data_IF_286694342240
#
_entry.id   IF_286694342240
#
_cell.length_a   1.000
_cell.length_b   1.000
_cell.length_c   1.000
_cell.angle_alpha   90.00
_cell.angle_beta   90.00
_cell.angle_gamma   90.00
#
_symmetry.space_group_name_H-M   'P 1'
#
loop_
_entity.id
_entity.type
_entity.pdbx_description
1 polymer ?
#
# COMPACT_ATOMS: atom_id res chain seq x y z
N UNK A 1 -4.16 3.93 47.95
CA UNK A 1 -4.22 4.26 46.41
C UNK A 1 -5.12 4.79 45.84
N UNK A 2 -5.05 5.63 45.43
CA UNK A 2 -6.54 6.28 44.55
C UNK A 2 -6.71 4.92 43.14
N UNK A 3 -7.07 4.02 43.06
CA UNK A 3 -8.16 3.24 41.53
C UNK A 3 -9.04 4.42 40.46
N UNK A 4 -8.92 4.26 39.65
CA UNK A 4 -9.77 5.08 38.32
C UNK A 4 -10.94 3.65 38.18
N UNK A 5 -12.08 4.34 38.64
CA UNK A 5 -13.43 3.70 38.31
C UNK A 5 -14.64 4.46 37.10
N UNK A 6 -14.84 3.47 36.17
CA UNK A 6 -15.45 4.12 35.27
C UNK A 6 -17.29 3.81 35.72
N UNK A 7 -17.80 4.71 35.37
CA UNK A 7 -19.32 4.89 36.12
C UNK A 7 -20.71 5.44 35.38
N UNK A 8 -21.65 4.22 34.77
CA UNK A 8 -22.56 5.06 34.22
C UNK A 8 -23.77 4.99 35.27
N UNK A 9 -24.61 6.28 35.04
CA UNK A 9 -25.36 6.67 36.26
C UNK A 9 -26.26 7.62 35.44
N UNK A 10 -27.66 7.80 35.98
CA UNK A 10 -28.89 8.36 35.40
C UNK A 10 -29.13 9.47 35.94
N UNK A 11 -28.80 10.73 35.39
CA UNK A 11 -29.21 11.78 36.10
C UNK A 11 -31.24 12.04 36.17
N UNK A 12 -31.56 12.82 37.61
CA UNK A 12 -32.86 13.44 37.55
C UNK A 12 -33.80 13.26 36.81
N UNK A 13 -33.42 14.07 35.48
CA UNK A 13 -34.00 13.91 34.35
C UNK A 13 -33.98 12.41 33.36
N UNK A 14 -33.61 11.59 34.36
CA UNK A 14 -33.43 9.92 33.23
C UNK A 14 -32.48 9.98 32.25
N UNK A 15 -31.52 11.02 31.76
CA UNK A 15 -30.77 10.86 31.07
C UNK A 15 -29.12 9.90 31.44
N UNK A 16 -28.55 8.88 30.84
CA UNK A 16 -27.77 8.20 31.06
C UNK A 16 -26.47 9.40 31.00
N UNK A 17 -25.23 9.17 31.92
CA UNK A 17 -23.91 9.76 31.88
C UNK A 17 -23.02 8.77 32.35
N UNK A 18 -21.88 8.94 31.36
CA UNK A 18 -20.86 8.05 31.75
C UNK A 18 -19.60 9.16 31.94
N UNK A 19 -18.60 8.28 32.31
CA UNK A 19 -17.51 8.93 33.47
C UNK A 19 -16.52 8.51 33.85
N UNK A 20 -15.39 8.76 34.73
CA UNK A 20 -14.29 7.99 35.18
C UNK A 20 -13.85 8.94 36.37
N UNK A 21 -14.11 8.45 37.49
CA UNK A 21 -13.02 9.23 39.00
C UNK A 21 -12.46 8.40 39.89
N UNK A 22 -11.73 9.01 40.32
CA UNK A 22 -10.77 8.64 41.16
C UNK A 22 -11.09 8.18 42.52
N UNK A 23 -11.06 6.86 43.29
CA UNK A 23 -11.76 6.87 44.35
C UNK A 23 -10.97 5.70 45.09
N UNK A 24 -11.60 5.42 46.14
CA UNK A 24 -10.68 4.68 47.08
C UNK A 24 -11.34 3.11 46.79
N UNK A 25 -12.40 2.91 46.30
CA UNK A 25 -13.31 1.83 46.11
C UNK A 25 -14.39 2.01 45.61
N UNK A 26 -15.32 1.10 45.14
CA UNK A 26 -16.32 1.26 44.22
C UNK A 26 -17.13 1.74 44.97
N UNK A 27 -17.61 1.30 46.46
CA UNK A 27 -18.70 2.15 47.04
C UNK A 27 -18.35 3.43 47.44
N UNK A 28 -17.00 4.08 47.53
CA UNK A 28 -17.10 5.73 48.17
C UNK A 28 -17.31 6.09 46.90
N UNK A 29 -17.21 5.45 45.23
CA UNK A 29 -17.79 6.02 43.71
C UNK A 29 -19.22 5.98 44.15
N UNK A 30 -20.08 5.48 44.26
CA UNK A 30 -21.38 4.92 44.73
C UNK A 30 -22.26 6.13 45.50
N UNK A 31 -21.49 6.75 46.62
CA UNK A 31 -21.42 7.12 47.54
C UNK A 31 -21.32 8.57 47.21
N UNK A 32 -20.04 9.19 46.10
CA UNK A 32 -19.99 10.25 45.60
C UNK A 32 -20.93 10.62 44.74
N UNK A 33 -21.13 9.66 43.77
CA UNK A 33 -22.23 9.52 43.12
C UNK A 33 -23.80 10.26 43.19
N UNK A 34 -24.05 9.66 44.13
CA UNK A 34 -25.00 9.67 44.55
C UNK A 34 -25.35 10.84 45.84
N UNK A 35 -24.47 11.71 46.12
CA UNK A 35 -24.10 13.45 46.87
C UNK A 35 -24.57 14.14 45.78
N UNK A 36 -23.63 13.88 44.72
CA UNK A 36 -23.85 14.78 43.29
C UNK A 36 -25.27 14.63 42.83
N UNK A 37 -26.32 13.98 43.50
CA UNK A 37 -27.65 13.61 42.83
C UNK A 37 -27.76 12.82 41.44
N UNK A 38 -26.69 11.89 41.50
CA UNK A 38 -26.56 10.91 39.91
C UNK A 38 -27.42 9.46 40.63
N UNK A 39 -27.91 8.40 39.95
CA UNK A 39 -28.12 7.36 40.45
C UNK A 39 -27.21 6.28 40.21
N UNK A 40 -26.24 5.76 40.35
CA UNK A 40 -25.23 4.83 39.84
C UNK A 40 -25.78 3.64 39.18
N UNK A 41 -25.71 2.81 37.89
CA UNK A 41 -26.43 2.05 37.92
C UNK A 41 -25.32 0.83 37.07
N UNK A 42 -23.73 1.23 37.28
CA UNK A 42 -22.73 0.43 36.79
C UNK A 42 -21.51 1.53 37.39
N UNK A 43 -20.88 0.53 37.95
CA UNK A 43 -19.39 1.20 38.81
C UNK A 43 -18.58 0.13 38.67
N UNK A 44 -17.32 0.71 37.76
CA UNK A 44 -16.79 -0.79 37.74
C UNK A 44 -14.75 0.20 37.85
N UNK A 45 -13.85 -0.89 38.10
CA UNK A 45 -12.14 -0.60 37.67
C UNK A 45 -12.28 -0.34 36.45
N UNK A 46 -12.14 1.04 36.23
CA UNK A 46 -11.71 1.66 34.74
C UNK A 46 -9.64 0.85 34.78
N UNK A 47 -9.62 -0.40 34.80
CA UNK A 47 -8.62 -1.51 34.38
C UNK A 47 -8.95 -2.62 33.77
N UNK A 48 -9.86 -3.17 34.12
CA UNK A 48 -9.95 -4.69 33.97
C UNK A 48 -11.10 -4.79 32.38
N UNK A 49 -11.35 -3.71 31.87
CA UNK A 49 -12.44 -4.16 30.73
C UNK A 49 -11.41 -3.96 29.44
N UNK A 50 -11.76 -4.95 28.48
CA UNK A 50 -11.06 -5.58 27.16
C UNK A 50 -11.58 -4.09 26.14
N UNK A 51 -12.17 -2.79 26.77
CA UNK A 51 -12.51 -2.11 25.73
C UNK A 51 -11.68 -0.93 25.95
N UNK A 52 -10.08 -0.94 25.65
CA UNK A 52 -9.07 -0.01 24.81
C UNK A 52 -9.82 -0.14 23.71
N UNK A 53 -10.34 1.09 23.65
CA UNK A 53 -10.52 1.15 21.70
C UNK A 53 -9.46 0.99 21.47
N UNK A 54 -9.59 -0.32 20.79
CA UNK A 54 -8.17 -0.92 19.82
C UNK A 54 -8.73 -0.10 18.78
N UNK A 55 -8.51 1.14 18.21
CA UNK A 55 -8.01 2.17 17.80
C UNK A 55 -7.00 1.51 16.78
N UNK A 56 -6.84 0.02 16.44
CA UNK A 56 -5.60 -0.35 15.25
C UNK A 56 -5.18 1.14 14.29
N UNK A 57 -3.58 0.91 14.41
CA UNK A 57 -3.14 2.22 14.73
C UNK A 57 -3.39 2.98 13.36
N UNK A 58 -3.02 4.99 13.59
CA UNK A 58 -3.11 5.92 12.64
C UNK A 58 -3.63 5.19 11.63
N UNK A 59 -4.86 5.26 10.99
CA UNK A 59 -5.68 5.15 9.49
C UNK A 59 -4.33 5.55 8.73
N UNK A 60 -3.34 4.90 7.93
CA UNK A 60 -2.19 5.77 6.79
C UNK A 60 -3.05 6.47 6.40
N UNK A 61 -2.80 7.36 5.32
CA UNK A 61 -3.31 8.22 4.26
C UNK A 61 -3.01 7.32 2.98
N UNK A 62 -4.36 7.15 2.53
CA UNK A 62 -4.10 6.30 1.03
C UNK A 62 -4.13 7.32 0.03
N UNK A 63 -3.61 6.79 -1.23
CA UNK A 63 -4.04 7.42 -2.33
C UNK A 63 -4.97 7.64 -2.83
N UNK A 64 -6.32 7.24 -2.76
CA UNK A 64 -7.28 7.39 -2.93
C UNK A 64 -8.32 8.48 -1.90
N UNK A 65 -7.29 8.62 -0.79
CA UNK A 65 -7.66 9.67 0.06
C UNK A 65 -7.41 11.04 -0.60
N UNK A 66 -5.94 10.80 -0.90
CA UNK A 66 -5.09 12.03 -1.89
C UNK A 66 -6.20 12.26 -3.11
N UNK A 67 -6.19 11.65 -3.77
CA UNK A 67 -6.96 11.52 -4.87
C UNK A 67 -8.41 12.54 -4.73
N UNK A 68 -9.18 11.98 -3.93
CA UNK A 68 -10.58 12.80 -3.88
C UNK A 68 -10.33 13.79 -2.87
N UNK A 69 -9.70 14.00 -2.07
CA UNK A 69 -9.49 15.67 -1.41
C UNK A 69 -8.66 16.63 -2.74
N UNK A 70 -7.61 16.40 -3.36
CA UNK A 70 -7.34 17.02 -4.95
C UNK A 70 -8.61 17.18 -5.76
N UNK A 71 -9.26 16.70 -6.11
CA UNK A 71 -10.39 16.48 -7.24
C UNK A 71 -11.30 17.47 -6.54
N UNK A 72 -11.78 16.93 -5.40
CA UNK A 72 -12.74 18.22 -4.59
C UNK A 72 -12.37 19.01 -4.39
N UNK A 73 -10.97 19.72 -3.98
CA UNK A 73 -10.08 21.09 -4.00
C UNK A 73 -10.87 21.61 -4.99
N UNK A 74 -9.92 20.80 -6.05
CA UNK A 74 -9.65 21.34 -7.45
C UNK A 74 -10.81 22.06 -7.74
N UNK A 75 -12.20 21.16 -8.37
CA UNK A 75 -13.40 21.17 -8.23
C UNK A 75 -13.95 22.86 -7.41
N UNK A 76 -13.59 22.71 -6.15
CA UNK A 76 -14.40 23.96 -5.32
C UNK A 76 -13.24 25.20 -6.08
N UNK A 77 -11.88 25.50 -6.18
CA UNK A 77 -11.26 26.62 -6.86
C UNK A 77 -11.69 26.98 -8.33
N UNK A 78 -11.83 25.69 -8.81
CA UNK A 78 -12.41 25.76 -10.43
C UNK A 78 -13.75 26.39 -10.06
N UNK A 79 -14.84 26.46 -9.95
CA UNK A 79 -15.40 26.70 -9.23
C UNK A 79 -16.09 28.16 -8.50
N UNK A 80 -14.77 28.74 -8.73
CA UNK A 80 -14.46 30.19 -8.02
C UNK A 80 -14.39 30.37 -6.35
N UNK A 81 -14.38 29.63 -5.69
CA UNK A 81 -14.31 29.25 -3.90
C UNK A 81 -13.09 29.62 -3.79
N UNK A 82 -12.61 31.03 -2.60
CA UNK A 82 -11.44 30.83 -2.28
C UNK A 82 -10.81 29.63 -1.59
N UNK A 83 -9.47 29.73 -1.85
CA UNK A 83 -8.69 28.11 -1.66
C UNK A 83 -8.91 27.46 -0.15
N UNK A 84 -8.77 29.45 0.53
CA UNK A 84 -9.26 29.05 2.49
C UNK A 84 -10.38 28.36 2.31
N UNK A 85 -11.42 28.45 1.90
CA UNK A 85 -12.88 28.15 2.00
C UNK A 85 -13.14 26.45 1.74
N UNK A 86 -12.39 26.43 0.24
CA UNK A 86 -12.18 25.10 0.04
C UNK A 86 -11.59 23.97 1.40
N UNK A 87 -10.32 24.19 1.47
CA UNK A 87 -9.31 23.67 2.73
C UNK A 87 -10.42 23.47 3.96
N UNK A 88 -11.25 24.77 4.27
CA UNK A 88 -12.31 24.48 5.59
C UNK A 88 -13.09 23.16 5.50
N UNK A 89 -14.04 23.36 3.99
CA UNK A 89 -14.62 22.43 4.15
C UNK A 89 -13.99 21.37 3.56
N UNK A 90 -13.51 21.03 3.69
CA UNK A 90 -12.63 19.72 2.80
C UNK A 90 -12.15 19.00 4.42
N UNK A 91 -11.47 20.07 5.24
CA UNK A 91 -10.54 19.40 6.42
C UNK A 91 -11.90 19.03 7.25
N UNK A 92 -13.14 19.35 7.31
CA UNK A 92 -14.38 19.07 8.02
C UNK A 92 -14.96 17.86 7.59
N UNK A 93 -14.75 17.43 5.92
CA UNK A 93 -15.73 16.20 5.46
C UNK A 93 -14.61 15.35 5.27
N UNK A 94 -13.50 15.69 5.36
CA UNK A 94 -12.64 14.04 5.08
C UNK A 94 -12.79 13.34 5.87
N UNK A 95 -13.32 11.57 5.62
CA UNK A 95 -13.51 10.90 5.95
C UNK A 95 -12.42 10.06 7.13
N UNK A 96 -10.85 10.22 6.33
CA UNK A 96 -9.44 10.08 6.91
C UNK A 96 -9.42 10.69 7.99
N UNK A 97 -9.24 10.13 9.29
CA UNK A 97 -8.79 10.87 10.30
C UNK A 97 -7.48 11.30 10.59
N UNK A 98 -6.64 10.54 9.44
CA UNK A 98 -4.68 11.21 10.21
C UNK A 98 -5.10 12.35 8.68
N UNK A 99 -5.64 12.47 7.52
CA UNK A 99 -5.64 13.21 6.27
C UNK A 99 -6.49 14.77 7.31
N UNK A 100 -7.30 14.33 8.16
CA UNK A 100 -8.50 15.79 8.62
C UNK A 100 -7.50 15.92 9.38
N UNK A 101 -6.45 15.47 10.23
CA UNK A 101 -5.60 16.20 11.68
C UNK A 101 -4.66 16.75 10.38
N UNK A 102 -3.89 16.62 9.77
CA UNK A 102 -3.04 17.40 8.21
C UNK A 102 -3.38 18.24 8.16
N UNK A 103 -5.01 18.30 7.37
CA UNK A 103 -5.15 19.32 6.51
C UNK A 103 -6.24 20.67 7.44
N UNK A 104 -6.40 20.21 9.00
CA UNK A 104 -6.51 21.47 10.07
C UNK A 104 -5.07 21.95 10.08
N UNK A 105 -3.92 21.62 10.11
CA UNK A 105 -2.68 22.04 10.12
C UNK A 105 -2.39 22.91 9.18
N UNK A 106 -2.38 22.18 7.88
CA UNK A 106 -2.69 23.18 6.52
C UNK A 106 -3.17 24.57 6.68
N UNK A 107 -4.59 24.38 6.77
CA UNK A 107 -5.31 25.20 7.16
C UNK A 107 -5.01 26.18 7.90
N UNK A 108 -4.42 25.84 9.01
CA UNK A 108 -3.84 26.70 10.27
C UNK A 108 -2.85 27.67 9.56
N UNK A 109 -1.84 26.78 9.13
CA UNK A 109 -0.67 27.60 8.00
C UNK A 109 -1.05 28.31 7.55
N UNK A 110 -2.24 28.44 6.85
CA UNK A 110 -2.76 29.12 5.35
C UNK A 110 -3.51 30.31 6.07
N UNK A 111 -3.97 29.98 7.63
CA UNK A 111 -4.51 31.61 7.56
C UNK A 111 -3.56 31.85 8.38
N UNK A 112 -2.00 31.79 8.94
CA UNK A 112 -1.14 32.35 9.80
C UNK A 112 -0.49 32.61 8.23
N UNK A 113 -0.47 32.80 7.00
CA UNK A 113 -0.19 33.75 6.11
C UNK A 113 0.86 32.84 5.26
N UNK A 114 1.13 31.63 5.85
CA UNK A 114 2.31 30.57 4.72
C UNK A 114 1.71 30.07 3.66
N UNK A 115 2.23 30.09 2.35
CA UNK A 115 2.31 29.57 1.16
C UNK A 115 1.15 28.18 1.53
N UNK A 116 0.38 27.62 0.87
CA UNK A 116 -0.15 26.30 0.49
C UNK A 116 0.81 25.24 0.34
N UNK A 117 1.95 25.35 -0.60
CA UNK A 117 2.99 24.12 -0.63
C UNK A 117 4.19 24.24 0.17
N UNK A 118 4.32 25.34 1.10
CA UNK A 118 4.97 25.22 2.87
C UNK A 118 4.36 24.76 3.51
N UNK A 119 3.12 24.86 3.95
CA UNK A 119 1.69 24.11 4.48
C UNK A 119 2.14 22.47 4.36
N UNK A 120 1.65 22.27 2.80
CA UNK A 120 2.16 21.03 2.78
C UNK A 120 3.30 20.26 3.08
N UNK A 121 4.36 20.94 3.10
CA UNK A 121 5.66 20.45 2.71
C UNK A 121 5.99 20.21 4.10
N UNK A 122 5.08 20.63 4.99
CA UNK A 122 5.74 20.55 6.73
C UNK A 122 5.04 19.20 6.78
N UNK A 123 4.35 18.44 6.44
CA UNK A 123 3.38 16.74 6.58
C UNK A 123 4.24 16.15 5.10
N UNK A 124 5.46 16.12 5.14
CA UNK A 124 6.02 15.00 3.61
C UNK A 124 5.09 13.27 3.64
N UNK A 125 5.07 13.16 5.18
CA UNK A 125 4.29 12.05 5.24
C UNK A 125 2.88 11.74 4.52
N UNK A 126 1.96 12.39 4.91
CA UNK A 126 0.45 12.86 4.14
C UNK A 126 0.81 13.21 2.73
N UNK A 127 1.79 14.51 2.11
CA UNK A 127 1.65 15.17 1.52
C UNK A 127 3.04 14.77 0.52
N UNK A 128 2.72 13.70 -0.85
CA UNK A 128 3.65 13.63 -1.77
C UNK A 128 4.49 14.90 -1.99
N UNK A 129 5.73 14.86 -2.12
CA UNK A 129 6.80 15.74 -3.60
C UNK A 129 5.76 16.32 -4.41
N UNK A 130 5.40 15.54 -5.23
CA UNK A 130 4.21 15.87 -6.59
C UNK A 130 3.42 16.58 -6.02
N UNK A 131 2.74 16.75 -5.40
CA UNK A 131 1.32 17.85 -4.81
C UNK A 131 2.42 18.87 -4.34
N UNK A 132 3.37 18.96 -3.35
CA UNK A 132 4.17 20.30 -2.38
C UNK A 132 4.53 21.04 -3.85
N UNK A 133 5.18 20.47 -5.13
CA UNK A 133 5.95 21.08 -6.13
C UNK A 133 5.04 21.29 -6.52
N UNK A 134 3.74 20.97 -7.32
CA UNK A 134 2.52 21.65 -8.16
C UNK A 134 2.15 22.68 -7.52
N UNK A 135 1.85 22.81 -6.16
CA UNK A 135 1.35 23.56 -5.57
C UNK A 135 2.10 24.82 -5.58
N UNK A 136 3.66 24.93 -5.22
CA UNK A 136 4.48 25.66 -5.48
C UNK A 136 4.34 26.08 -6.76
N UNK A 137 4.37 25.26 -7.67
CA UNK A 137 4.59 26.34 -9.10
C UNK A 137 3.15 26.76 -9.75
N UNK A 138 2.31 26.37 -9.11
CA UNK A 138 0.96 27.16 -9.32
C UNK A 138 0.79 28.57 -8.63
N UNK A 139 1.35 28.15 -7.35
CA UNK A 139 1.38 29.54 -6.37
C UNK A 139 2.20 30.32 -7.13
N UNK A 140 3.87 30.48 -7.42
CA UNK A 140 4.26 31.55 -8.10
C UNK A 140 4.28 31.92 -9.13
N UNK A 141 3.63 30.47 -10.01
CA UNK A 141 3.40 31.30 -11.58
C UNK A 141 1.83 31.59 -11.38
N UNK A 142 1.20 31.57 -10.45
CA UNK A 142 -0.38 32.75 -10.63
C UNK A 142 -1.35 31.50 -11.33
N UNK A 143 -1.16 30.06 -11.37
CA UNK A 143 -2.17 29.09 -11.56
C UNK A 143 -2.41 28.27 -11.27
N UNK A 144 -3.17 28.22 -9.84
CA UNK A 144 -3.13 27.30 -8.48
C UNK A 144 -4.28 26.53 -9.08
N UNK A 145 -5.30 27.07 -9.77
CA UNK A 145 -6.22 25.94 -9.85
C UNK A 145 -5.89 25.18 -11.26
N UNK A 146 -5.41 25.51 -12.48
CA UNK A 146 -4.60 24.71 -13.07
C UNK A 146 -3.89 23.49 -12.68
N UNK A 147 -2.70 23.83 -11.63
CA UNK A 147 -1.84 22.88 -10.95
C UNK A 147 -2.87 21.77 -10.40
N UNK A 148 -3.60 22.43 -9.23
CA UNK A 148 -4.66 21.26 -8.53
C UNK A 148 -5.09 20.91 -8.92
N UNK A 149 -5.83 21.15 -10.57
CA UNK A 149 -7.19 20.12 -11.81
C UNK A 149 -5.61 18.94 -11.67
N UNK A 150 -4.52 19.22 -12.40
CA UNK A 150 -3.53 18.34 -12.87
C UNK A 150 -3.05 17.23 -12.03
N UNK A 151 -2.90 17.80 -10.17
CA UNK A 151 -2.61 17.24 -9.42
C UNK A 151 -3.92 15.98 -9.18
N UNK A 152 -5.52 16.45 -9.00
CA UNK A 152 -6.15 15.62 -8.94
C UNK A 152 -5.98 14.43 -10.01
N UNK A 153 -6.23 15.03 -11.60
CA UNK A 153 -6.02 13.72 -12.73
C UNK A 153 -4.91 13.19 -12.46
N UNK A 154 -3.83 12.97 -11.90
CA UNK A 154 -2.54 12.24 -11.62
C UNK A 154 -2.91 11.23 -10.67
N UNK A 155 -3.16 11.84 -9.55
CA UNK A 155 -3.51 11.13 -8.79
C UNK A 155 -4.84 9.75 -8.90
N UNK A 156 -5.68 10.35 -9.59
CA UNK A 156 -6.84 9.67 -10.14
C UNK A 156 -6.48 8.50 -10.98
N UNK A 157 -5.84 8.75 -11.68
CA UNK A 157 -5.40 7.84 -12.54
C UNK A 157 -3.88 7.04 -11.92
N UNK A 158 -3.54 7.40 -11.09
CA UNK A 158 -2.72 6.49 -10.34
C UNK A 158 -3.50 5.35 -9.69
N UNK A 159 -4.33 5.81 -8.75
CA UNK A 159 -5.52 5.07 -8.17
C UNK A 159 -6.34 4.11 -8.89
N UNK A 160 -6.76 4.68 -10.05
CA UNK A 160 -7.09 3.88 -11.41
C UNK A 160 -6.55 2.84 -11.78
N UNK A 161 -4.80 2.91 -12.37
CA UNK A 161 -3.72 1.82 -12.41
C UNK A 161 -3.77 1.07 -11.74
N UNK A 162 -3.63 1.51 -10.13
CA UNK A 162 -3.21 0.48 -8.99
C UNK A 162 -4.50 -0.36 -9.00
N UNK A 163 -6.12 0.26 -8.92
CA UNK A 163 -6.73 -0.68 -8.87
C UNK A 163 -7.35 -1.91 -9.75
N UNK A 164 -6.87 -1.27 -11.22
CA UNK A 164 -6.58 -2.56 -12.20
C UNK A 164 -5.69 -3.30 -11.98
N UNK A 165 -4.16 -3.43 -11.58
CA UNK A 165 -3.60 -3.92 -11.14
C UNK A 165 -3.98 -5.26 -9.46
N UNK A 166 -4.91 -4.25 -9.02
CA UNK A 166 -5.21 -4.94 -7.97
C UNK A 166 -6.18 -5.99 -8.03
N UNK A 167 -7.20 -5.73 -8.98
CA UNK A 167 -8.39 -5.92 -9.47
C UNK A 167 -7.81 -7.54 -10.11
N UNK A 168 -7.02 -7.43 -11.36
CA UNK A 168 -6.54 -8.78 -11.72
C UNK A 168 -5.78 -9.83 -10.76
N UNK A 169 -4.72 -9.62 -9.69
CA UNK A 169 -4.05 -9.99 -8.85
C UNK A 169 -5.02 -10.46 -7.89
N UNK A 170 -6.48 -10.29 -7.66
CA UNK A 170 -6.95 -10.67 -6.69
C UNK A 170 -7.53 -12.26 -6.58
N UNK A 171 -7.70 -12.95 -7.54
CA UNK A 171 -8.52 -14.03 -7.95
C UNK A 171 -7.23 -14.59 -7.89
N UNK A 172 -6.17 -14.71 -8.54
CA UNK A 172 -4.92 -15.68 -8.40
C UNK A 172 -4.56 -15.99 -6.22
N UNK A 173 -4.56 -14.32 -5.93
CA UNK A 173 -4.14 -14.70 -5.00
C UNK A 173 -4.57 -15.73 -3.75
N UNK A 174 -6.01 -15.42 -3.87
CA UNK A 174 -7.15 -16.16 -2.83
C UNK A 174 -6.75 -17.40 -3.35
N UNK A 175 -7.47 -17.05 -4.60
CA UNK A 175 -6.80 -19.40 -5.30
C UNK A 175 -5.73 -20.05 -4.75
N UNK A 176 -4.83 -19.52 -4.51
CA UNK A 176 -3.24 -19.79 -3.87
C UNK A 176 -3.33 -19.66 -2.64
N UNK A 177 -3.88 -18.91 -2.24
CA UNK A 177 -3.69 -18.53 -0.23
C UNK A 177 -4.87 -20.06 0.14
N UNK A 178 -5.75 -19.88 -0.53
CA UNK A 178 -6.69 -20.91 -0.40
C UNK A 178 -5.96 -22.48 -0.83
N UNK A 179 -5.36 -22.62 -1.68
CA UNK A 179 -4.43 -23.97 -1.92
C UNK A 179 -3.49 -23.94 -1.00
N UNK A 180 -2.82 -23.16 -0.71
CA UNK A 180 -2.01 -23.25 0.66
C UNK A 180 -2.81 -23.94 2.15
N UNK A 181 -3.52 -23.08 2.21
CA UNK A 181 -4.47 -23.05 3.21
C UNK A 181 -4.29 -24.76 3.67
N UNK A 182 -5.45 -25.55 2.25
CA UNK A 182 -5.97 -26.74 1.95
C UNK A 182 -4.54 -27.76 2.24
N UNK A 183 -3.43 -27.29 1.63
CA UNK A 183 -1.90 -28.07 1.68
C UNK A 183 -1.36 -28.46 3.12
N UNK A 184 -1.49 -27.17 4.14
CA UNK A 184 -1.18 -27.15 5.45
C UNK A 184 -1.96 -27.89 6.31
N UNK A 185 -3.58 -27.78 5.77
CA UNK A 185 -4.63 -28.51 6.62
C UNK A 185 -4.29 -30.01 6.49
N UNK A 186 -4.19 -30.60 5.76
CA UNK A 186 -3.74 -31.61 4.71
C UNK A 186 -2.64 -32.37 5.25
N UNK A 187 -1.92 -31.65 5.42
CA UNK A 187 -0.28 -31.96 6.17
C UNK A 187 0.14 -32.04 7.83
N UNK A 188 -1.20 -31.06 8.46
CA UNK A 188 -1.48 -30.95 9.53
C UNK A 188 -2.20 -32.46 10.31
N UNK A 189 -3.71 -32.47 10.17
CA UNK A 189 -3.97 -33.32 10.11
C UNK A 189 -4.73 -34.63 9.98
N UNK A 190 -3.97 -35.12 8.21
CA UNK A 190 -4.84 -36.35 7.43
C UNK A 190 -3.37 -36.65 7.31
N UNK A 191 -1.76 -36.38 7.24
CA UNK A 191 -0.79 -36.95 7.32
C UNK A 191 -0.23 -37.48 8.71
N UNK A 192 -0.29 -37.32 10.35
CA UNK A 192 -0.72 -37.61 10.90
C UNK A 192 -1.18 -38.84 11.56
N UNK A 193 -2.71 -38.89 10.84
CA UNK A 193 -3.62 -40.20 11.10
C UNK A 193 -2.67 -41.06 10.38
N UNK A 194 -2.43 -40.93 9.13
CA UNK A 194 -1.76 -42.08 8.53
C UNK A 194 -0.33 -42.96 9.10
N UNK A 195 0.54 -41.37 9.27
CA UNK A 195 1.32 -41.91 10.38
C UNK A 195 1.33 -42.59 11.33
N UNK A 196 0.41 -42.70 12.04
CA UNK A 196 -0.10 -43.13 13.40
C UNK A 196 -0.35 -44.51 13.35
N UNK A 197 -1.40 -44.72 12.04
CA UNK A 197 -1.88 -46.19 11.80
C UNK A 197 -1.03 -46.89 11.05
N UNK A 198 0.01 -46.39 10.29
CA UNK A 198 1.14 -47.03 9.88
C UNK A 198 2.39 -47.47 10.89
N UNK A 199 2.29 -47.01 12.05
CA UNK A 199 3.19 -47.31 13.17
C UNK A 199 2.84 -48.66 14.13
N UNK A 200 1.14 -48.69 14.30
CA UNK A 200 0.62 -49.53 14.76
C UNK A 200 0.78 -50.78 14.25
N UNK A 201 1.20 -50.61 12.59
CA UNK A 201 1.45 -51.90 11.88
C UNK A 201 2.37 -52.73 11.70
N UNK A 202 3.77 -51.98 12.32
CA UNK A 202 5.03 -52.32 12.23
C UNK A 202 5.53 -52.41 10.98
N UNK A 203 4.75 -51.67 9.98
CA UNK A 203 5.42 -51.81 8.91
C UNK A 203 6.01 -50.51 8.51
N UNK A 204 7.45 -50.38 7.43
CA UNK A 204 7.91 -49.00 7.30
C UNK A 204 7.00 -48.39 5.97
N UNK A 205 6.65 -47.32 6.37
CA UNK A 205 6.14 -46.21 5.56
C UNK A 205 7.29 -46.10 3.94
N UNK A 206 6.01 -46.06 2.75
CA UNK A 206 6.79 -45.86 1.29
C UNK A 206 7.41 -44.60 1.45
N UNK A 207 8.82 -44.32 0.40
CA UNK A 207 9.60 -43.01 0.61
C UNK A 207 8.62 -41.91 0.05
N UNK A 208 7.47 -42.01 -0.70
CA UNK A 208 7.19 -40.47 -0.90
C UNK A 208 6.37 -40.20 0.24
N UNK A 209 5.19 -41.10 1.30
CA UNK A 209 4.77 -40.91 2.24
C UNK A 209 5.44 -40.16 3.43
N UNK A 210 7.12 -40.57 3.52
CA UNK A 210 8.11 -40.36 4.68
C UNK A 210 7.94 -38.96 4.41
N UNK A 211 8.65 -38.30 2.48
CA UNK A 211 8.82 -37.17 2.84
C UNK A 211 7.50 -36.21 3.20
N UNK A 212 6.35 -36.48 3.39
CA UNK A 212 4.64 -36.10 3.48
C UNK A 212 4.76 -35.82 5.00
N UNK A 213 5.50 -36.53 5.76
CA UNK A 213 5.90 -36.99 7.18
C UNK A 213 6.63 -35.98 7.57
N UNK A 214 7.89 -35.92 7.09
CA UNK A 214 9.23 -35.26 7.56
C UNK A 214 8.38 -33.84 7.33
N UNK A 215 7.75 -33.00 6.25
CA UNK A 215 7.24 -31.76 5.85
C UNK A 215 6.36 -31.21 6.68
N UNK A 216 5.07 -32.59 7.35
CA UNK A 216 4.37 -32.35 8.23
C UNK A 216 4.89 -32.14 9.47
N UNK A 217 6.12 -32.68 9.65
CA UNK A 217 6.85 -32.40 11.13
C UNK A 217 7.40 -31.20 11.10
N UNK A 218 8.12 -30.44 10.04
CA UNK A 218 8.37 -29.32 9.66
C UNK A 218 7.51 -28.03 9.93
N UNK A 219 6.36 -28.15 9.07
CA UNK A 219 4.88 -27.53 9.45
C UNK A 219 4.71 -27.47 10.55
N UNK A 220 4.55 -28.67 11.21
CA UNK A 220 3.93 -28.84 12.29
C UNK A 220 4.46 -28.29 13.64
N UNK A 221 6.30 -28.52 13.80
CA UNK A 221 6.67 -27.82 14.80
C UNK A 221 7.50 -26.51 14.10
N UNK A 222 7.43 -26.08 13.25
CA UNK A 222 8.02 -25.31 12.35
C UNK A 222 6.87 -24.14 11.86
N UNK A 223 5.49 -23.90 11.92
CA UNK A 223 4.42 -23.10 11.78
C UNK A 223 4.69 -22.17 12.88
N UNK A 224 4.97 -22.02 14.27
CA UNK A 224 4.76 -20.90 14.71
C UNK A 224 6.21 -20.52 14.54
N UNK A 225 7.51 -21.13 14.27
CA UNK A 225 8.44 -19.55 13.82
C UNK A 225 8.53 -19.71 12.73
N UNK A 226 8.16 -20.27 11.49
CA UNK A 226 7.58 -19.51 10.12
C UNK A 226 6.69 -18.54 10.68
N UNK A 227 5.81 -18.68 11.11
CA UNK A 227 4.69 -17.44 11.19
C UNK A 227 5.68 -16.16 11.87
N UNK A 228 6.25 -16.69 12.80
CA UNK A 228 7.19 -15.22 13.38
C UNK A 228 7.96 -14.92 12.64
N UNK A 229 8.46 -15.52 12.06
CA UNK A 229 9.74 -14.71 10.72
C UNK A 229 9.20 -14.33 10.03
N UNK A 230 7.59 -14.35 9.29
CA UNK A 230 7.39 -14.06 8.48
C UNK A 230 6.77 -12.51 8.56
N UNK A 231 5.81 -12.41 10.64
CA UNK A 231 5.84 -11.54 11.10
C UNK A 231 6.96 -10.68 11.40
N UNK A 232 8.09 -10.94 11.47
CA UNK A 232 9.07 -9.93 11.84
C UNK A 232 9.73 -9.59 10.44
N UNK A 233 9.25 -10.46 9.19
CA UNK A 233 9.90 -9.94 8.16
C UNK A 233 8.79 -8.97 7.93
N UNK A 234 7.76 -8.93 7.62
CA UNK A 234 6.45 -8.22 7.46
C UNK A 234 6.79 -6.47 8.09
N UNK A 235 6.92 -6.88 9.29
CA UNK A 235 7.19 -5.58 10.33
C UNK A 235 8.43 -4.99 9.50
N UNK A 236 9.71 -5.21 9.91
CA UNK A 236 10.70 -5.04 9.29
C UNK A 236 11.14 -4.43 7.91
N UNK A 237 9.96 -4.78 7.31
CA UNK A 237 9.75 -4.33 5.42
C UNK A 237 8.94 -3.45 5.92
N UNK A 238 7.88 -3.59 6.50
CA UNK A 238 6.99 -2.40 6.70
C UNK A 238 7.37 -1.06 7.32
N UNK A 239 8.92 -1.33 7.96
CA UNK A 239 9.53 0.16 8.37
C UNK A 239 10.89 0.18 7.68
N UNK A 240 11.61 -0.13 6.82
CA UNK A 240 12.60 -0.25 6.30
C UNK A 240 12.41 0.14 4.64
N UNK A 241 11.44 -0.66 4.28
CA UNK A 241 10.94 -0.68 3.02
C UNK A 241 11.17 0.94 2.18
N UNK A 242 11.52 1.77 2.53
CA UNK A 242 10.95 3.14 2.36
C UNK A 242 12.90 3.83 2.47
N UNK A 243 13.83 2.89 3.17
CA UNK A 243 15.08 3.18 3.36
C UNK A 243 15.89 2.89 2.10
N UNK A 244 16.72 4.28 2.13
CA UNK A 244 17.09 4.51 0.36
C UNK A 244 18.21 3.11 0.06
N UNK A 245 18.70 2.49 1.14
CA UNK A 245 19.82 1.86 0.96
C UNK A 245 19.32 0.10 0.20
N UNK A 246 17.80 0.44 1.33
CA UNK A 246 16.92 -1.05 0.69
C UNK A 246 16.24 -1.26 -0.07
N UNK A 247 15.64 -0.02 -0.80
CA UNK A 247 15.29 0.38 -2.34
C UNK A 247 16.52 0.34 -3.42
N UNK A 248 17.96 0.69 -2.87
CA UNK A 248 18.92 0.47 -3.82
C UNK A 248 18.95 -0.46 -4.57
N UNK A 249 19.31 -1.60 -3.04
CA UNK A 249 19.25 -3.36 -3.36
C UNK A 249 18.06 -4.15 -4.00
N UNK A 250 16.95 -3.43 -3.57
CA UNK A 250 15.73 -4.00 -4.16
C UNK A 250 15.02 -3.81 -5.36
N UNK A 251 15.48 -2.68 -5.87
CA UNK A 251 14.62 -1.74 -6.84
C UNK A 251 14.89 -2.74 -8.68
N UNK A 252 16.03 -2.25 -8.45
CA UNK A 252 17.43 -3.23 -9.59
C UNK A 252 16.68 -4.74 -9.75
N UNK A 253 16.51 -5.41 -8.56
CA UNK A 253 16.17 -6.65 -8.09
C UNK A 253 14.71 -7.10 -8.88
N UNK A 254 13.76 -5.99 -8.67
CA UNK A 254 12.25 -5.89 -8.87
C UNK A 254 12.22 -5.91 -10.48
N UNK A 255 12.92 -5.22 -11.19
CA UNK A 255 12.92 -4.86 -12.68
C UNK A 255 13.25 -6.06 -13.55
N UNK A 256 14.16 -7.10 -12.69
CA UNK A 256 15.20 -8.32 -13.55
C UNK A 256 14.31 -9.18 -13.00
N UNK A 257 13.56 -9.11 -12.33
CA UNK A 257 12.41 -10.43 -11.76
C UNK A 257 11.85 -11.00 -13.35
N UNK A 258 11.78 -12.45 -13.21
CA UNK A 258 11.06 -13.19 -14.57
C UNK A 258 9.33 -12.94 -13.98
N UNK A 259 8.87 -13.09 -15.15
CA UNK A 259 7.74 -12.79 -15.10
C UNK A 259 6.73 -11.36 -15.35
N UNK A 260 7.64 -10.76 -13.96
CA UNK A 260 6.63 -9.11 -13.14
C UNK A 260 7.75 -8.08 -13.85
N UNK A 261 8.69 -8.20 -13.64
CA UNK A 261 9.89 -7.28 -14.26
C UNK A 261 9.28 -6.69 -15.38
N UNK A 262 9.40 -7.34 -16.37
CA UNK A 262 8.76 -6.09 -17.57
C UNK A 262 7.10 -5.33 -17.18
N UNK A 263 6.50 -5.82 -15.90
CA UNK A 263 5.24 -4.98 -15.52
C UNK A 263 5.70 -3.66 -14.78
N UNK A 264 6.79 -3.86 -13.94
CA UNK A 264 6.98 -3.13 -12.95
C UNK A 264 8.20 -1.72 -13.85
N UNK A 265 8.62 -2.40 -14.84
CA UNK A 265 9.37 -1.45 -15.95
C UNK A 265 8.27 -0.73 -16.62
N UNK A 266 6.96 -1.31 -17.19
CA UNK A 266 6.58 -0.65 -17.58
C UNK A 266 5.52 0.64 -16.58
N UNK A 267 5.52 0.13 -15.51
CA UNK A 267 4.94 1.02 -14.58
C UNK A 267 5.64 2.37 -13.86
N UNK A 268 6.83 1.73 -14.23
CA UNK A 268 7.70 3.24 -13.94
C UNK A 268 8.31 4.09 -14.72
N UNK A 269 8.16 3.47 -16.08
CA UNK A 269 7.95 4.12 -17.23
C UNK A 269 6.69 5.15 -17.64
N UNK A 270 5.72 4.37 -16.89
CA UNK A 270 4.12 5.26 -17.05
C UNK A 270 4.33 6.46 -16.14
N UNK A 271 4.98 6.00 -14.74
CA UNK A 271 4.79 7.06 -13.57
C UNK A 271 5.76 8.43 -14.45
N UNK A 272 7.11 7.76 -14.85
CA UNK A 272 7.94 8.95 -15.49
C UNK A 272 7.50 9.85 -16.65
N UNK A 273 6.95 9.06 -17.53
CA UNK A 273 6.36 9.82 -18.33
C UNK A 273 5.10 10.71 -18.42
N UNK A 274 4.46 10.25 -17.60
CA UNK A 274 3.14 11.44 -17.43
C UNK A 274 3.11 12.13 -16.07
N UNK A 275 4.74 11.81 -15.40
CA UNK A 275 5.15 13.09 -14.27
C UNK A 275 5.31 13.99 -14.89
N UNK A 276 6.43 14.01 -15.54
CA UNK A 276 7.29 15.07 -16.27
C UNK A 276 6.64 15.51 -17.57
N UNK A 277 5.77 14.92 -18.13
CA UNK A 277 4.91 15.76 -19.30
C UNK A 277 3.66 16.27 -18.37
N UNK A 278 3.54 15.75 -17.65
CA UNK A 278 2.79 16.98 -17.13
C UNK A 278 3.18 18.08 -16.36
N UNK A 279 4.45 18.13 -15.60
CA UNK A 279 5.23 19.25 -15.22
C UNK A 279 5.05 20.30 -16.22
N UNK A 280 5.79 19.74 -17.35
CA UNK A 280 6.19 20.68 -18.17
C UNK A 280 4.70 21.32 -18.59
N UNK A 281 3.75 20.85 -19.49
CA UNK A 281 2.62 21.15 -19.96
C UNK A 281 1.90 21.99 -18.64
N UNK A 282 2.33 22.25 -17.50
CA UNK A 282 1.57 23.32 -16.86
C UNK A 282 2.86 24.39 -16.09
N UNK A 283 3.88 24.25 -17.70
CA UNK A 283 4.97 25.20 -17.33
C UNK A 283 5.35 25.49 -16.38
N UNK A 284 6.30 24.19 -15.81
CA UNK A 284 7.64 23.60 -14.44
C UNK A 284 8.42 24.16 -15.27
N UNK A 285 9.51 24.93 -14.98
CA UNK A 285 11.23 24.71 -15.54
C UNK A 285 11.72 23.25 -15.73
N UNK A 286 11.98 22.42 -16.97
CA UNK A 286 12.59 21.12 -16.99
C UNK A 286 13.66 20.70 -15.68
N UNK A 287 14.46 21.55 -15.40
CA UNK A 287 14.91 21.13 -14.18
C UNK A 287 14.55 20.93 -12.82
N UNK A 288 13.66 21.63 -12.52
CA UNK A 288 12.69 21.31 -11.62
C UNK A 288 11.56 20.26 -11.91
N UNK A 289 11.36 19.82 -12.88
CA UNK A 289 10.06 19.03 -13.74
C UNK A 289 11.66 17.66 -13.31
N UNK A 290 12.68 17.60 -13.74
CA UNK A 290 13.33 16.69 -13.55
C UNK A 290 13.65 16.20 -11.82
N UNK A 291 13.76 17.15 -11.22
CA UNK A 291 13.93 17.15 -9.56
C UNK A 291 12.71 16.16 -9.19
N UNK A 292 11.76 16.65 -9.56
CA UNK A 292 10.11 16.48 -8.96
C UNK A 292 9.88 15.03 -9.35
N UNK A 293 10.18 14.43 -10.93
CA UNK A 293 10.04 13.38 -11.21
C UNK A 293 10.78 12.60 -10.74
N UNK A 294 12.27 12.62 -10.11
CA UNK A 294 13.04 11.81 -9.97
C UNK A 294 12.72 10.88 -8.25
N UNK A 295 12.14 11.90 -7.08
CA UNK A 295 11.72 11.79 -6.46
C UNK A 295 10.29 11.09 -5.96
N UNK A 296 9.20 11.11 -7.42
CA UNK A 296 8.18 10.50 -7.32
C UNK A 296 8.11 9.40 -8.01
N UNK A 297 8.59 8.99 -9.17
CA UNK A 297 8.85 7.51 -9.92
C UNK A 297 8.88 6.17 -8.92
N UNK A 298 9.36 6.73 -8.28
CA UNK A 298 9.16 5.14 -7.22
C UNK A 298 10.17 4.44 -7.50
N UNK A 299 11.32 4.46 -8.41
CA UNK A 299 12.41 3.79 -8.60
C UNK A 299 13.51 4.08 -8.96
N UNK A 300 14.55 3.50 -8.16
CA UNK A 300 15.47 4.18 -8.20
C UNK A 300 16.54 4.31 -9.23
N UNK A 301 16.26 3.40 -10.43
CA UNK A 301 16.87 3.32 -11.53
C UNK A 301 16.54 4.32 -12.43
N UNK A 302 15.26 4.76 -11.84
CA UNK A 302 14.48 5.92 -13.19
C UNK A 302 15.32 7.34 -12.25
N UNK A 303 15.59 7.15 -10.53
CA UNK A 303 16.12 8.36 -9.81
C UNK A 303 17.07 8.31 -10.37
N UNK A 304 18.51 7.76 -10.10
CA UNK A 304 19.87 7.78 -11.19
C UNK A 304 19.59 8.58 -12.30
N UNK A 305 19.22 7.91 -13.41
CA UNK A 305 18.70 7.94 -14.76
C UNK A 305 18.41 9.74 -14.73
N UNK A 306 17.55 10.10 -14.03
CA UNK A 306 16.70 11.14 -13.94
C UNK A 306 17.95 12.16 -13.54
N UNK A 307 18.40 12.03 -12.98
CA UNK A 307 19.59 12.86 -12.29
C UNK A 307 20.81 13.04 -13.63
N UNK A 308 21.15 11.86 -13.79
CA UNK A 308 22.29 11.98 -15.11
C UNK A 308 21.58 13.00 -16.37
N UNK A 309 20.74 12.84 -16.18
CA UNK A 309 19.48 13.67 -17.45
C UNK A 309 19.91 15.17 -16.68
N UNK A 310 19.51 14.99 -15.42
CA UNK A 310 19.37 16.71 -15.27
C UNK A 310 20.46 17.63 -15.09
N UNK A 311 21.78 16.66 -15.88
CA UNK A 311 23.49 17.63 -15.05
C UNK A 311 23.50 18.27 -16.68
N UNK A 312 23.11 16.90 -18.01
CA UNK A 312 23.25 17.13 -19.17
C UNK A 312 22.91 18.37 -19.57
N UNK A 313 21.44 18.21 -18.75
CA UNK A 313 20.45 19.54 -19.82
C UNK A 313 20.57 20.50 -18.37
N UNK A 314 21.24 20.66 -17.70
CA UNK A 314 22.06 21.75 -16.96
C UNK A 314 22.97 22.84 -17.66
N UNK A 315 23.86 21.68 -18.81
CA UNK A 315 24.92 21.86 -19.53
C UNK A 315 24.56 22.08 -20.73
N UNK A 316 23.43 22.49 -20.77
CA UNK A 316 22.62 22.58 -22.62
C UNK A 316 22.71 21.47 -23.42
N UNK A 317 22.80 20.07 -22.68
CA UNK A 317 22.59 19.08 -23.57
C UNK A 317 20.76 18.62 -23.64
N UNK A 318 20.76 18.30 -24.90
CA UNK A 318 19.07 17.23 -25.35
C UNK A 318 19.27 16.66 -24.08
N UNK A 319 17.66 15.99 -23.79
CA UNK A 319 16.76 15.88 -22.74
C UNK A 319 17.20 13.76 -23.29
N UNK A 320 17.03 13.69 -24.46
CA UNK A 320 16.93 12.45 -25.15
C UNK A 320 18.25 11.91 -25.42
N UNK A 321 19.57 12.25 -25.42
CA UNK A 321 20.98 12.28 -25.31
C UNK A 321 21.72 11.03 -24.22
N UNK A 322 21.29 11.92 -22.84
CA UNK A 322 21.46 11.30 -21.59
C UNK A 322 20.62 9.80 -21.83
N UNK A 323 18.94 10.20 -21.90
CA UNK A 323 17.77 9.16 -21.87
C UNK A 323 18.70 7.99 -22.15
N UNK A 324 19.03 7.75 -23.80
CA UNK A 324 19.46 6.90 -24.73
C UNK A 324 20.43 5.84 -23.59
N UNK A 325 21.46 6.65 -22.71
CA UNK A 325 22.30 5.92 -22.31
C UNK A 325 21.64 4.46 -21.34
N UNK A 326 20.89 4.69 -20.89
CA UNK A 326 20.00 3.92 -20.09
C UNK A 326 18.80 3.10 -19.98
N UNK A 327 19.21 1.83 -20.09
CA UNK A 327 18.89 0.46 -20.80
C UNK A 327 17.24 0.20 -20.36
N UNK A 328 17.22 1.30 -19.41
CA UNK A 328 15.10 1.40 -18.89
C UNK A 328 14.54 1.89 -19.66
N UNK A 329 15.06 2.72 -20.77
CA UNK A 329 14.06 3.76 -21.49
C UNK A 329 14.61 2.75 -22.76
N UNK A 330 13.14 2.38 -23.70
CA UNK A 330 13.40 1.94 -24.61
C UNK A 330 13.48 3.23 -25.72
N UNK A 331 14.39 2.42 -26.85
CA UNK A 331 14.42 3.56 -28.21
C UNK A 331 13.53 4.03 -28.40
N UNK A 332 11.89 3.57 -28.07
CA UNK A 332 11.02 4.27 -29.04
C UNK A 332 10.42 5.87 -27.99
N UNK A 333 10.91 5.19 -26.36
CA UNK A 333 11.00 7.15 -25.68
C UNK A 333 11.83 7.41 -25.91
N UNK A 334 12.74 6.86 -25.77
CA UNK A 334 13.81 8.20 -26.35
C UNK A 334 13.59 8.89 -27.84
N UNK A 335 13.17 8.48 -29.01
CA UNK A 335 12.85 8.80 -30.14
C UNK A 335 11.67 10.22 -30.00
N UNK A 336 10.57 9.87 -29.20
CA UNK A 336 9.30 10.73 -28.94
C UNK A 336 9.76 12.06 -28.08
N UNK A 337 10.86 11.86 -27.34
CA UNK A 337 11.68 13.00 -26.27
C UNK A 337 12.05 13.94 -27.09
N UNK A 338 12.88 12.93 -28.04
CA UNK A 338 13.94 13.85 -28.99
C UNK A 338 13.19 14.72 -30.47
N UNK A 339 11.94 14.00 -30.99
CA UNK A 339 10.84 14.50 -31.46
C UNK A 339 10.21 15.33 -30.96
N UNK A 340 10.11 15.83 -29.54
CA UNK A 340 9.59 16.33 -29.19
C UNK A 340 10.04 17.59 -28.77
N UNK A 341 11.39 17.24 -28.67
CA UNK A 341 13.03 18.79 -28.49
C UNK A 341 12.72 19.00 -29.50
N UNK A 342 12.41 18.69 -30.95
CA UNK A 342 12.94 19.28 -32.27
C UNK A 342 11.64 20.35 -32.42
N UNK A 343 10.76 20.09 -32.16
CA UNK A 343 9.08 20.42 -32.46
C UNK A 343 8.60 21.30 -30.97
N UNK A 344 9.43 21.66 -30.41
CA UNK A 344 8.88 22.11 -28.89
C UNK A 344 7.93 21.55 -28.11
N UNK A 345 7.89 20.19 -28.14
CA UNK A 345 6.17 19.20 -27.97
C UNK A 345 6.47 18.34 -26.83
N UNK A 346 7.94 18.42 -26.28
CA UNK A 346 7.86 17.43 -25.62
C UNK A 346 6.94 17.11 -24.46
N UNK A 347 6.52 17.47 -24.04
CA UNK A 347 5.02 17.35 -22.66
C UNK A 347 4.12 17.06 -23.32
N UNK A 348 3.64 16.74 -24.83
CA UNK A 348 2.48 16.12 -25.59
C UNK A 348 3.17 14.76 -25.97
N UNK A 349 3.93 14.57 -26.03
CA UNK A 349 5.17 13.03 -26.61
C UNK A 349 5.31 12.59 -25.26
N UNK A 350 5.64 13.03 -24.28
CA UNK A 350 5.51 12.60 -23.30
C UNK A 350 4.61 11.99 -22.50
N UNK A 351 3.29 12.78 -22.88
CA UNK A 351 1.73 12.22 -22.64
C UNK A 351 1.44 11.22 -23.48
N UNK A 352 2.10 11.46 -24.21
CA UNK A 352 1.40 9.85 -25.35
C UNK A 352 2.39 8.41 -24.74
N UNK A 353 3.12 8.75 -24.85
CA UNK A 353 4.63 7.94 -24.19
C UNK A 353 3.91 6.83 -22.81
N UNK A 354 3.33 8.01 -21.91
CA UNK A 354 2.84 7.16 -20.87
C UNK A 354 0.80 6.43 -21.04
N UNK A 355 0.40 6.88 -21.77
CA UNK A 355 -0.79 6.91 -22.20
C UNK A 355 -0.49 5.08 -23.04
N UNK A 356 0.68 4.87 -24.28
CA UNK A 356 0.94 3.54 -24.55
C UNK A 356 1.12 2.79 -23.64
N UNK A 357 2.13 3.46 -23.00
CA UNK A 357 2.79 2.37 -21.93
C UNK A 357 1.55 1.60 -20.41
N UNK A 358 0.25 2.55 -20.51
CA UNK A 358 -0.34 2.09 -19.56
C UNK A 358 -1.32 1.02 -20.82
N UNK A 359 -1.23 1.59 -21.85
CA UNK A 359 -2.20 0.29 -22.62
C UNK A 359 -1.34 -1.14 -22.47
N UNK A 360 0.17 -1.15 -22.42
CA UNK A 360 1.22 -2.19 -21.96
C UNK A 360 0.84 -2.99 -20.34
N UNK A 361 0.61 -2.06 -19.76
CA UNK A 361 0.83 -2.48 -18.07
C UNK A 361 -0.20 -3.25 -18.03
N UNK A 362 -1.88 -2.93 -18.78
CA UNK A 362 -3.10 -3.32 -18.81
C UNK A 362 -3.26 -4.98 -19.79
N UNK A 363 -2.14 -4.80 -20.97
CA UNK A 363 -2.21 -6.12 -21.91
C UNK A 363 -1.63 -6.60 -20.81
N UNK A 364 -0.08 -6.24 -20.42
CA UNK A 364 0.47 -7.30 -19.47
C UNK A 364 0.53 -7.74 -18.01
N UNK A 365 -0.86 -7.44 -17.19
CA UNK A 365 -1.58 -7.62 -16.13
C UNK A 365 -2.50 -8.92 -16.93
N UNK A 366 -3.25 -8.79 -17.92
CA UNK A 366 -4.01 -9.23 -18.31
C UNK A 366 -3.07 -11.13 -18.34
N UNK A 367 -2.10 -10.81 -19.42
CA UNK A 367 -1.38 -11.78 -20.09
C UNK A 367 -1.10 -12.48 -18.68
N UNK A 368 -0.74 -12.18 -17.50
CA UNK A 368 0.30 -12.61 -16.21
C UNK A 368 -1.51 -13.45 -16.17
N UNK A 369 -2.10 -12.65 -15.94
CA UNK A 369 -3.42 -13.38 -15.16
C UNK A 369 -4.07 -14.81 -15.68
N UNK A 370 -3.85 -14.67 -17.42
CA UNK A 370 -3.94 -15.70 -17.96
C UNK A 370 -2.67 -16.73 -17.91
N UNK A 371 -2.05 -16.78 -17.43
CA UNK A 371 -0.98 -17.32 -17.75
C UNK A 371 -0.75 -18.26 -16.35
N UNK A 372 -0.79 -17.32 -15.08
CA UNK A 372 -1.51 -17.64 -14.04
C UNK A 372 -2.05 -19.01 -13.38
N UNK A 373 -3.20 -18.75 -14.31
CA UNK A 373 -4.38 -19.76 -13.80
C UNK A 373 -3.88 -21.47 -14.64
N UNK A 374 -3.71 -21.99 -15.79
CA UNK A 374 -2.91 -23.15 -15.66
C UNK A 374 -1.66 -23.62 -15.03
N UNK A 375 -0.56 -22.80 -14.39
CA UNK A 375 0.40 -23.03 -13.31
C UNK A 375 -0.61 -23.17 -11.99
N UNK A 376 -1.58 -22.93 -11.70
CA UNK A 376 -1.94 -22.46 -10.57
C UNK A 376 -3.01 -23.81 -10.21
N UNK A 377 -3.73 -24.36 -11.53
CA UNK A 377 -4.49 -25.92 -11.77
C UNK A 377 -3.39 -27.07 -12.02
N UNK A 378 -1.88 -26.65 -12.36
CA UNK A 378 -1.02 -27.88 -12.52
C UNK A 378 -0.24 -27.70 -11.58
N UNK A 379 0.18 -26.92 -10.68
CA UNK A 379 0.78 -27.18 -9.28
C UNK A 379 -0.64 -27.33 -8.11
N UNK A 380 -1.73 -26.92 -8.21
CA UNK A 380 -2.55 -27.76 -7.41
C UNK A 380 -2.58 -29.40 -7.98
N UNK A 381 -2.84 -29.68 -8.67
CA UNK A 381 -3.14 -31.30 -9.23
C UNK A 381 -1.96 -31.87 -8.94
N UNK A 382 -0.24 -31.43 -9.11
CA UNK A 382 0.57 -31.94 -8.22
C UNK A 382 0.84 -32.43 -7.16
N UNK A 383 0.07 -31.57 -6.92
CA UNK A 383 0.76 -30.93 -4.95
C UNK A 383 -0.80 -32.24 -4.47
N UNK A 384 -1.85 -31.65 -4.89
CA UNK A 384 -2.81 -32.59 -4.31
C UNK A 384 -2.87 -34.16 -4.98
N UNK A 385 -2.97 -34.18 -6.21
CA UNK A 385 -2.77 -35.88 -6.60
C UNK A 385 -1.55 -36.14 -5.91
N UNK A 386 -0.34 -35.58 -6.07
CA UNK A 386 0.80 -36.61 -5.11
C UNK A 386 0.48 -36.64 -3.92
N UNK A 387 -0.14 -35.76 -2.84
CA UNK A 387 -0.64 -35.63 -1.88
C UNK A 387 -1.51 -36.68 -1.84
N UNK A 388 -2.39 -37.31 -2.75
CA UNK A 388 -3.64 -38.55 -2.62
C UNK A 388 -2.74 -39.66 -2.80
N UNK A 389 -1.86 -39.86 -4.07
CA UNK A 389 -1.10 -41.04 -3.84
C UNK A 389 -0.19 -41.23 -2.97
N UNK A 390 0.56 -40.42 -1.95
CA UNK A 390 1.16 -40.73 -0.97
C UNK A 390 0.35 -41.16 0.00
N UNK A 391 -1.20 -40.91 0.34
CA UNK A 391 -2.04 -41.08 0.94
C UNK A 391 -2.33 -42.60 0.83
N UNK A 392 -3.19 -43.13 -0.63
CA UNK A 392 -3.19 -44.30 -0.89
C UNK A 392 -2.36 -45.42 -1.27
N UNK A 393 -1.22 -45.03 -0.99
CA UNK A 393 0.16 -46.03 -1.48
C UNK A 393 0.39 -47.02 -0.25
N UNK A 394 0.66 -45.99 0.59
CA UNK A 394 0.55 -47.05 1.72
C UNK A 394 -0.96 -48.41 2.26
N UNK A 395 -2.04 -47.63 1.76
CA UNK A 395 -3.17 -48.25 2.05
C UNK A 395 -3.04 -50.00 1.23
N UNK A 396 -2.22 -49.90 0.22
CA UNK A 396 -1.90 -51.22 -0.41
C UNK A 396 -1.24 -52.32 0.33
N UNK A 397 -0.07 -51.49 0.70
CA UNK A 397 1.09 -51.88 1.25
C UNK A 397 0.01 -53.01 2.64
N UNK A 398 -0.45 -52.16 3.50
CA UNK A 398 -1.38 -52.92 4.50
C UNK A 398 -1.86 -54.51 4.10
N UNK A 399 -2.54 -53.90 2.53
CA UNK A 399 -3.30 -55.24 2.08
C UNK A 399 -2.28 -56.88 2.34
N UNK A 400 -1.31 -56.59 1.29
CA UNK A 400 -0.37 -57.45 0.97
C UNK A 400 0.80 -58.08 3.00
N UNK A 401 0.65 -57.10 3.69
CA UNK A 401 0.98 -57.10 5.34
C UNK A 401 -0.04 -58.03 6.05
N UNK A 402 -1.65 -58.74 5.10
CA UNK A 402 -2.67 -58.80 6.25
C UNK A 402 -2.49 -60.06 5.65
N UNK A 403 -2.20 -60.76 4.62
CA UNK A 403 -2.04 -62.00 4.36
C UNK A 403 -0.64 -62.61 4.34
#
# INVERSE_FOLDING_TARGET
MSIQYAYKVRDTAGRFKEGKVKAASETAVAEQLLAMGYVPLEVKPAGVGLNRDISFGRKRVTMKDLAVFSRQLATMVDAGLTLMRGLTILADQVENPELRRALHEVKKAVEGGQSLSQAFAADRRTFPPFLVSMARAGEVGGFLDVALKQVAETFEAEVKLRSKIKAAMTYPVVVFCMAILMCIGMLLFVVPIFEGMFADLGGQLPLPTRFLVALSGVVRYGAPIFAALIAAFVWWWRRHAQDDKVREFVDPLKLRMPVFGDLFSKIALTRFSRNLGTLLSSGVPILSALDIVSATTGSKVIEHAVHDVRQSVATGESIAGPLSQHPIFPPMVVQMIASGEESGAVDQMLKRVAQWFEEEVEATTEALTALIEPLMIAFLGVVVGGMIICLYLPMFTIFDLIE
#
